data_IF_637061056987
#
_entry.id   IF_637061056987
#
_cell.length_a   1.000
_cell.length_b   1.000
_cell.length_c   1.000
_cell.angle_alpha   90.00
_cell.angle_beta   90.00
_cell.angle_gamma   90.00
#
_symmetry.space_group_name_H-M   'P 1'
#
loop_
_entity.id
_entity.type
_entity.pdbx_description
1 polymer ?
#
# COMPACT_ATOMS: atom_id res chain seq x y z
N UNK A 1 7.58 -21.23 -13.51
CA UNK A 1 7.82 -21.16 -11.92
C UNK A 1 8.05 -19.51 -12.79
N UNK A 2 7.72 -18.34 -11.83
CA UNK A 2 7.82 -17.19 -12.23
C UNK A 2 9.14 -16.91 -11.80
N UNK A 3 10.43 -16.30 -13.05
CA UNK A 3 11.18 -15.74 -12.41
C UNK A 3 11.68 -14.90 -11.63
N UNK A 4 10.57 -14.01 -11.28
CA UNK A 4 10.72 -12.94 -10.17
C UNK A 4 10.43 -13.16 -8.78
N UNK A 5 10.21 -14.38 -9.02
CA UNK A 5 9.68 -15.02 -7.11
C UNK A 5 10.31 -14.60 -6.29
N UNK A 6 11.83 -14.66 -5.87
CA UNK A 6 12.51 -14.67 -4.70
C UNK A 6 12.72 -12.95 -4.72
N UNK A 7 13.09 -12.36 -6.22
CA UNK A 7 12.50 -11.06 -5.66
C UNK A 7 11.36 -10.60 -5.05
N UNK A 8 10.37 -11.21 -5.27
CA UNK A 8 9.04 -10.67 -4.67
C UNK A 8 9.16 -10.85 -3.39
N UNK A 9 9.75 -11.96 -2.82
CA UNK A 9 10.05 -12.61 -1.43
C UNK A 9 10.84 -11.56 -0.47
N UNK A 10 11.53 -10.36 -1.63
CA UNK A 10 12.47 -10.10 -0.44
C UNK A 10 12.16 -8.50 -0.69
N UNK A 11 11.25 -7.80 -1.90
CA UNK A 11 11.01 -6.55 -1.85
C UNK A 11 9.48 -6.13 -1.71
N UNK A 12 8.76 -7.25 -1.48
CA UNK A 12 7.28 -7.01 -1.16
C UNK A 12 7.17 -6.80 0.63
N UNK A 13 7.58 -7.88 1.58
CA UNK A 13 7.97 -6.96 3.17
C UNK A 13 8.44 -6.05 3.25
N UNK A 14 9.56 -5.41 2.59
CA UNK A 14 10.32 -4.33 2.86
C UNK A 14 9.13 -2.89 2.13
N UNK A 15 8.88 -3.36 0.96
CA UNK A 15 7.92 -2.15 0.68
C UNK A 15 6.54 -2.40 1.45
N UNK A 16 5.98 -3.62 2.05
CA UNK A 16 5.12 -3.16 3.09
C UNK A 16 5.17 -2.20 4.45
N UNK A 17 6.40 -2.82 4.81
CA UNK A 17 6.89 -2.37 5.89
C UNK A 17 6.92 -0.65 5.67
N UNK A 18 7.99 -0.26 4.59
CA UNK A 18 7.91 1.01 4.41
C UNK A 18 6.58 1.94 5.02
N UNK A 19 5.45 1.57 4.12
CA UNK A 19 4.36 1.96 3.89
C UNK A 19 3.66 2.27 5.05
N UNK A 20 3.52 0.98 5.96
CA UNK A 20 3.30 0.58 7.21
C UNK A 20 4.10 1.54 8.21
N UNK A 21 5.20 1.80 8.32
CA UNK A 21 5.93 2.39 9.15
C UNK A 21 5.95 4.13 8.40
N UNK A 22 5.32 4.32 7.95
CA UNK A 22 5.74 5.61 7.44
C UNK A 22 4.26 6.43 7.22
N UNK A 23 3.45 5.59 7.57
CA UNK A 23 1.84 6.72 7.15
C UNK A 23 0.90 5.71 8.18
N UNK A 24 -0.39 6.72 8.73
CA UNK A 24 -1.38 6.34 9.04
C UNK A 24 -2.12 6.10 8.33
N UNK A 25 -2.77 5.32 8.11
CA UNK A 25 -4.10 4.96 6.93
C UNK A 25 -5.29 4.51 7.32
N UNK A 26 -5.86 5.67 7.01
CA UNK A 26 -7.40 5.63 7.43
C UNK A 26 -8.20 5.55 6.45
N UNK A 27 -9.77 5.53 6.52
CA UNK A 27 -10.58 5.04 5.03
C UNK A 27 -11.45 6.42 5.25
N UNK A 28 -11.37 6.38 3.93
CA UNK A 28 -12.51 7.89 3.37
C UNK A 28 -13.63 8.09 4.01
N UNK A 29 -14.80 7.19 4.47
CA UNK A 29 -15.70 7.07 5.23
C UNK A 29 -15.84 6.10 5.76
N UNK A 30 -17.12 5.97 6.72
CA UNK A 30 -17.52 4.66 7.11
C UNK A 30 -18.12 3.89 6.67
N UNK A 31 -18.81 3.94 5.22
CA UNK A 31 -19.57 3.15 4.86
C UNK A 31 -18.48 1.96 4.04
N UNK A 32 -19.06 0.47 4.36
CA UNK A 32 -18.32 -0.82 3.65
C UNK A 32 -17.26 -0.66 2.17
N UNK A 33 -16.33 -1.15 2.71
CA UNK A 33 -15.00 -1.07 1.44
C UNK A 33 -16.16 -2.22 0.82
N UNK A 34 -15.80 -1.58 -0.22
CA UNK A 34 -16.56 -2.82 -1.58
C UNK A 34 -15.24 -3.92 -1.79
N UNK A 35 -15.37 -5.15 -1.57
CA UNK A 35 -13.77 -5.96 -1.80
C UNK A 35 -14.20 -6.76 -3.03
N UNK A 36 -15.23 -6.56 -4.36
CA UNK A 36 -15.47 -7.37 -5.37
C UNK A 36 -14.23 -7.19 -6.46
N UNK A 37 -14.64 -8.33 -6.90
CA UNK A 37 -13.20 -8.53 -8.07
C UNK A 37 -13.41 -8.20 -9.44
N UNK A 38 -12.03 -7.58 -9.84
CA UNK A 38 -12.29 -7.09 -11.44
C UNK A 38 -11.95 -8.24 -12.27
N UNK A 39 -12.72 -8.67 -12.96
CA UNK A 39 -12.46 -9.91 -13.79
C UNK A 39 -10.84 -10.03 -14.46
N UNK A 40 -9.54 -10.48 -14.22
CA UNK A 40 -8.61 -10.78 -14.98
C UNK A 40 -7.84 -11.89 -14.58
N UNK A 41 -6.72 -11.93 -15.12
CA UNK A 41 -5.44 -12.89 -14.46
C UNK A 41 -4.47 -12.91 -12.93
N UNK A 42 -4.80 -11.78 -12.13
CA UNK A 42 -4.56 -11.41 -11.20
C UNK A 42 -6.15 -10.56 -10.31
N UNK A 43 -6.16 -11.29 -8.75
CA UNK A 43 -7.20 -10.79 -7.94
C UNK A 43 -6.91 -9.24 -8.01
N UNK A 44 -7.64 -8.28 -8.51
CA UNK A 44 -7.63 -6.87 -8.34
C UNK A 44 -9.04 -5.90 -8.02
N UNK A 45 -9.35 -5.33 -7.03
CA UNK A 45 -10.67 -4.54 -7.07
C UNK A 45 -11.40 -4.41 -8.06
N UNK A 46 -12.85 -4.70 -7.96
CA UNK A 46 -13.77 -3.64 -9.29
C UNK A 46 -13.25 -2.69 -9.07
N UNK A 47 -13.63 -2.09 -8.18
CA UNK A 47 -13.28 -0.31 -7.91
C UNK A 47 -12.38 -0.02 -7.02
N UNK A 48 -11.60 1.16 -7.56
CA UNK A 48 -10.15 1.74 -6.97
C UNK A 48 -10.62 1.82 -5.47
N UNK A 49 -9.26 1.05 -4.78
CA UNK A 49 -9.32 1.41 -3.01
C UNK A 49 -8.91 2.89 -2.79
N UNK A 50 -9.49 3.54 -2.22
CA UNK A 50 -9.14 4.88 -1.88
C UNK A 50 -8.97 5.21 -0.20
N UNK A 51 -7.95 5.84 0.44
CA UNK A 51 -7.65 5.81 1.31
C UNK A 51 -7.58 7.20 2.03
N UNK A 52 -6.90 7.57 2.84
CA UNK A 52 -6.33 8.86 3.33
C UNK A 52 -5.22 8.36 4.40
N UNK A 53 -3.83 8.97 4.01
CA UNK A 53 -2.90 8.98 3.94
C UNK A 53 -2.41 10.08 4.90
N UNK A 54 -1.82 9.75 6.21
CA UNK A 54 -1.21 10.75 6.81
C UNK A 54 0.32 10.24 7.46
N UNK A 55 1.54 11.03 7.25
CA UNK A 55 2.72 11.04 7.72
C UNK A 55 2.85 10.71 9.39
N UNK A 56 3.36 9.47 9.64
CA UNK A 56 3.77 9.10 11.17
C UNK A 56 4.68 10.15 11.41
N UNK A 57 5.58 10.57 10.93
CA UNK A 57 6.59 11.55 11.53
C UNK A 57 6.36 12.84 10.76
N UNK A 58 7.09 14.33 11.69
CA UNK A 58 6.64 15.57 11.69
C UNK A 58 7.99 15.59 9.68
N UNK A 59 7.75 16.39 9.22
CA UNK A 59 7.90 16.61 7.79
C UNK A 59 9.87 16.98 8.20
N UNK A 60 9.76 17.41 9.12
CA UNK A 60 11.39 18.00 9.72
C UNK A 60 12.36 16.29 9.53
N UNK A 61 11.54 15.41 10.05
CA UNK A 61 12.15 14.06 10.22
C UNK A 61 12.16 13.46 8.91
N UNK A 62 11.97 14.02 8.03
CA UNK A 62 11.98 13.48 6.32
C UNK A 62 13.39 14.17 5.90
N UNK A 63 14.68 13.59 6.13
CA UNK A 63 15.93 14.57 5.21
C UNK A 63 15.74 14.56 3.76
N UNK A 64 14.41 15.47 3.00
CA UNK A 64 15.10 15.75 1.73
C UNK A 64 16.19 15.98 1.38
N UNK A 65 17.18 15.28 1.05
CA UNK A 65 18.59 15.19 0.01
C UNK A 65 18.97 17.07 -0.46
N UNK A 66 19.25 17.65 0.57
CA UNK A 66 20.43 18.89 0.12
C UNK A 66 21.52 18.48 -0.66
#
# INVERSE_FOLDING_TARGET
>A
MCPGVYFALQVLPLALANVIQQFVINRTSNEPIDMSESSGLTTSKATPLEVLLAPRLSHQMYHVGS
#
